data_IF_526013657189
#
_entry.id   IF_526013657189
#
_cell.length_a   1.000
_cell.length_b   1.000
_cell.length_c   1.000
_cell.angle_alpha   90.00
_cell.angle_beta   90.00
_cell.angle_gamma   90.00
#
_symmetry.space_group_name_H-M   'P 1'
#
loop_
_entity.id
_entity.type
_entity.pdbx_description
1 polymer ?
#
# COMPACT_ATOMS: atom_id res chain seq x y z
N UNK A 1 23.35 12.73 50.69
CA UNK A 1 22.21 13.34 50.25
C UNK A 1 22.46 13.10 48.93
N UNK A 2 21.85 12.53 47.71
CA UNK A 2 22.11 12.07 46.43
C UNK A 2 20.62 10.85 46.03
N UNK A 3 19.62 11.19 46.23
CA UNK A 3 18.44 10.80 45.33
C UNK A 3 18.33 11.08 44.02
N UNK A 4 18.96 9.84 43.15
CA UNK A 4 18.82 10.13 41.92
C UNK A 4 17.33 9.46 41.31
N UNK A 5 16.95 10.51 40.90
CA UNK A 5 15.04 10.08 40.71
C UNK A 5 15.65 9.37 39.10
N UNK A 6 15.12 8.04 38.78
CA UNK A 6 14.94 7.53 37.70
C UNK A 6 13.53 8.12 37.00
N UNK A 7 13.46 8.95 36.13
CA UNK A 7 11.97 9.32 35.37
C UNK A 7 12.55 8.34 34.42
N UNK A 8 11.38 7.32 34.80
CA UNK A 8 10.57 6.64 33.82
C UNK A 8 9.79 6.77 32.87
N UNK A 9 10.45 7.23 31.84
CA UNK A 9 9.38 7.95 30.71
C UNK A 9 8.12 6.30 30.26
N UNK A 10 6.78 7.28 30.75
CA UNK A 10 5.80 5.85 30.64
C UNK A 10 5.95 5.78 29.38
N UNK A 11 5.96 4.77 29.04
CA UNK A 11 6.04 4.71 27.59
C UNK A 11 4.81 4.18 26.75
N UNK A 12 3.60 4.21 27.84
CA UNK A 12 2.22 3.72 28.17
C UNK A 12 0.98 4.98 27.73
N UNK A 13 2.09 6.20 28.23
CA UNK A 13 1.24 7.73 27.61
C UNK A 13 1.73 7.80 26.19
N UNK A 14 2.98 7.70 25.55
CA UNK A 14 3.39 7.81 24.47
C UNK A 14 2.47 7.06 22.98
N UNK A 15 2.47 5.95 23.87
CA UNK A 15 1.42 4.90 22.61
C UNK A 15 0.32 5.09 22.74
N UNK A 16 -0.26 5.64 23.76
CA UNK A 16 -1.54 6.27 23.96
C UNK A 16 -2.28 7.12 23.12
N UNK A 17 -0.98 8.34 22.73
CA UNK A 17 -1.09 9.98 22.52
C UNK A 17 -0.98 9.21 20.27
N UNK A 18 -0.06 8.92 20.66
CA UNK A 18 0.20 7.90 19.16
C UNK A 18 -1.25 7.36 18.36
N UNK A 19 -1.39 6.48 19.08
CA UNK A 19 -3.19 6.04 18.72
C UNK A 19 -4.37 7.01 18.58
N UNK A 20 -4.49 7.51 19.31
CA UNK A 20 -5.27 8.73 19.67
C UNK A 20 -5.08 10.10 18.23
N UNK A 21 -3.56 10.09 17.85
CA UNK A 21 -3.35 11.23 16.72
C UNK A 21 -3.22 10.63 15.39
N UNK A 22 -3.52 9.32 15.14
CA UNK A 22 -3.66 8.63 14.34
C UNK A 22 -5.06 8.31 13.66
N UNK A 23 -5.86 7.61 14.86
CA UNK A 23 -7.65 7.90 14.90
C UNK A 23 -7.81 9.18 14.00
N UNK A 24 -7.78 10.32 14.93
CA UNK A 24 -7.74 11.57 14.53
C UNK A 24 -7.27 11.94 13.29
N UNK A 25 -6.62 11.38 12.51
CA UNK A 25 -6.18 11.68 11.14
C UNK A 25 -6.83 11.16 10.09
N UNK A 26 -7.36 9.69 10.58
CA UNK A 26 -8.22 8.78 9.61
C UNK A 26 -9.56 9.43 9.92
N UNK A 27 -10.15 10.39 11.13
CA UNK A 27 -11.32 10.96 10.81
C UNK A 27 -11.52 11.99 10.47
N UNK A 28 -10.29 12.64 10.52
CA UNK A 28 -10.26 14.10 9.36
C UNK A 28 -10.38 13.97 7.74
N UNK A 29 -9.70 12.34 7.70
CA UNK A 29 -9.40 12.16 6.20
C UNK A 29 -11.19 11.72 5.85
N UNK A 30 -11.67 11.34 6.34
CA UNK A 30 -13.22 10.96 6.25
C UNK A 30 -14.02 12.11 5.84
N UNK A 31 -14.29 13.10 6.94
CA UNK A 31 -14.74 13.98 6.39
C UNK A 31 -14.19 15.37 5.20
N UNK A 32 -12.79 15.22 5.19
CA UNK A 32 -12.42 15.62 4.09
C UNK A 32 -13.20 15.16 2.71
N UNK A 33 -12.79 13.83 2.65
CA UNK A 33 -13.58 13.12 1.37
C UNK A 33 -15.56 13.15 1.41
N UNK A 34 -15.83 13.54 2.50
CA UNK A 34 -17.59 13.50 3.19
C UNK A 34 -17.71 14.91 2.59
N UNK A 35 -16.65 16.09 2.27
CA UNK A 35 -17.10 16.98 2.24
C UNK A 35 -17.87 17.46 3.26
N UNK A 36 -17.44 17.38 4.81
CA UNK A 36 -18.33 17.74 6.32
C UNK A 36 -19.28 16.79 6.25
N UNK A 37 -19.93 16.20 5.36
CA UNK A 37 -21.00 14.81 5.45
C UNK A 37 -20.96 13.74 6.12
N UNK A 38 -21.98 13.26 6.81
CA UNK A 38 -21.61 11.94 7.83
C UNK A 38 -21.63 10.28 7.16
N UNK A 39 -21.63 10.30 5.96
CA UNK A 39 -21.27 9.47 4.62
C UNK A 39 -20.87 9.69 3.77
N UNK A 40 -20.36 9.02 2.94
CA UNK A 40 -19.07 8.81 1.91
C UNK A 40 -20.52 7.89 0.66
N UNK A 41 -21.08 8.10 -0.39
CA UNK A 41 -21.31 7.62 -1.52
C UNK A 41 -20.61 7.01 -2.38
N UNK A 42 -21.34 6.22 -3.49
CA UNK A 42 -20.53 5.58 -4.17
C UNK A 42 -19.79 6.20 -5.09
N UNK A 43 -20.30 7.33 -5.40
CA UNK A 43 -19.67 8.56 -6.66
C UNK A 43 -18.68 9.23 -6.14
N UNK A 44 -19.08 9.67 -4.47
CA UNK A 44 -17.97 10.30 -4.07
C UNK A 44 -16.50 9.85 -3.98
N UNK A 45 -16.72 8.38 -3.22
CA UNK A 45 -15.69 7.20 -3.22
C UNK A 45 -14.53 7.20 -4.36
N UNK A 46 -16.01 7.21 -5.38
CA UNK A 46 -14.96 6.33 -6.61
C UNK A 46 -14.47 8.08 -7.39
N UNK A 47 -14.77 9.29 -7.06
CA UNK A 47 -14.45 10.27 -7.69
C UNK A 47 -12.45 10.41 -6.80
N UNK A 48 -12.97 10.02 -5.67
CA UNK A 48 -12.19 10.41 -4.69
C UNK A 48 -10.95 9.29 -4.71
N UNK A 49 -10.93 8.36 -5.07
CA UNK A 49 -9.56 6.97 -5.05
C UNK A 49 -9.82 6.63 -6.53
N UNK A 50 -10.09 7.60 -8.03
CA UNK A 50 -9.70 7.41 -9.07
C UNK A 50 -8.47 7.54 -9.53
N UNK A 51 -7.45 8.35 -8.81
CA UNK A 51 -6.10 8.71 -9.03
C UNK A 51 -5.06 7.39 -8.93
N UNK A 52 -5.50 6.92 -7.72
CA UNK A 52 -4.91 5.93 -6.62
C UNK A 52 -5.23 4.95 -6.95
N UNK A 53 -6.42 4.14 -7.48
CA UNK A 53 -6.57 2.79 -7.79
C UNK A 53 -7.22 2.51 -8.85
N UNK A 54 -7.15 1.36 -9.20
CA UNK A 54 -7.94 0.44 -10.28
C UNK A 54 -9.69 0.40 -10.07
N UNK A 55 -9.89 1.02 -11.53
CA UNK A 55 -11.98 0.17 -10.56
C UNK A 55 -12.31 -1.03 -9.97
N UNK A 56 -12.08 -1.66 -10.47
CA UNK A 56 -11.81 -2.83 -9.55
C UNK A 56 -11.62 -2.95 -8.08
N UNK A 57 -10.42 -2.54 -7.76
CA UNK A 57 -10.19 -2.01 -6.52
C UNK A 57 -11.17 -1.33 -5.47
N UNK A 58 -11.40 -0.24 -6.25
CA UNK A 58 -12.23 0.49 -6.02
C UNK A 58 -14.12 0.12 -5.79
N UNK A 59 -14.29 -1.04 -6.56
CA UNK A 59 -15.56 -1.41 -6.57
C UNK A 59 -15.34 -2.38 -4.74
N UNK A 60 -14.34 -3.15 -4.95
CA UNK A 60 -14.21 -4.20 -3.75
C UNK A 60 -13.96 -3.48 -2.32
N UNK A 61 -13.50 -2.21 -2.37
CA UNK A 61 -13.21 -1.30 -1.45
C UNK A 61 -14.83 -1.14 -0.60
N UNK A 62 -15.25 -0.11 -1.68
CA UNK A 62 -16.52 -0.03 -1.89
C UNK A 62 -18.08 -0.98 -1.22
N UNK A 63 -17.30 -1.72 -1.94
CA UNK A 63 -18.52 -2.80 -1.20
C UNK A 63 -18.11 -3.35 -0.33
N UNK A 64 -17.01 -3.55 0.32
CA UNK A 64 -16.34 -4.21 2.05
C UNK A 64 -16.96 -2.67 2.76
N UNK A 65 -16.87 -1.56 2.22
CA UNK A 65 -16.73 0.04 3.56
C UNK A 65 -18.62 0.08 3.61
N UNK A 66 -18.88 -0.26 2.54
CA UNK A 66 -20.29 0.21 2.56
C UNK A 66 -21.34 -0.79 2.77
N UNK A 67 -21.01 -1.83 3.20
CA UNK A 67 -22.73 -2.92 4.21
C UNK A 67 -22.72 -2.60 5.24
N UNK A 68 -23.90 -2.73 5.81
CA UNK A 68 -24.66 -3.24 4.94
C UNK A 68 -26.02 -1.52 4.39
N UNK A 69 -25.11 -0.67 4.83
CA UNK A 69 -26.37 0.84 4.05
C UNK A 69 -25.71 1.45 3.14
N UNK A 70 -25.01 0.48 2.09
CA UNK A 70 -24.81 1.48 0.62
C UNK A 70 -24.26 2.44 0.90
N UNK A 71 -23.53 2.69 2.23
CA UNK A 71 -22.66 4.03 2.15
C UNK A 71 -21.77 3.76 3.00
N UNK A 72 -20.74 4.75 3.03
CA UNK A 72 -19.20 4.50 4.04
C UNK A 72 -19.45 4.84 4.97
N UNK A 73 -19.70 4.35 5.82
CA UNK A 73 -19.75 4.91 7.59
C UNK A 73 -18.75 5.59 8.03
N UNK A 74 -18.37 6.71 8.85
CA UNK A 74 -17.28 7.02 9.95
C UNK A 74 -16.52 5.79 10.34
N UNK A 75 -17.47 5.12 10.92
CA UNK A 75 -17.27 4.05 11.93
C UNK A 75 -16.10 2.94 11.13
N UNK A 76 -16.86 2.18 10.24
CA UNK A 76 -16.49 1.82 8.86
C UNK A 76 -14.90 1.94 8.44
N UNK A 77 -15.15 3.06 7.91
CA UNK A 77 -14.15 3.54 7.09
C UNK A 77 -13.18 3.57 8.21
N UNK A 78 -12.86 4.46 9.43
CA UNK A 78 -11.68 4.11 10.57
C UNK A 78 -11.59 2.20 10.61
N UNK A 79 -12.49 1.61 11.28
CA UNK A 79 -12.21 0.40 11.11
C UNK A 79 -11.48 -0.30 10.69
N UNK A 80 -11.87 -0.21 9.35
CA UNK A 80 -11.40 -0.92 8.06
C UNK A 80 -9.86 -0.03 7.66
N UNK A 81 -9.65 1.16 8.05
CA UNK A 81 -8.45 1.70 7.93
C UNK A 81 -7.02 1.12 9.11
N UNK A 82 -7.91 1.24 10.16
CA UNK A 82 -7.15 1.01 10.72
C UNK A 82 -6.57 -1.04 11.02
N UNK A 83 -7.47 -1.56 10.44
CA UNK A 83 -7.20 -2.83 10.01
C UNK A 83 -6.16 -3.18 8.90
N UNK A 84 -6.26 -2.42 7.64
CA UNK A 84 -5.56 -2.89 6.53
C UNK A 84 -4.18 -1.64 6.61
N UNK A 85 -4.22 -0.83 7.52
CA UNK A 85 -2.88 -0.03 7.67
C UNK A 85 -2.16 -0.52 9.07
N UNK A 86 -2.79 -1.83 9.54
CA UNK A 86 -2.26 -2.70 11.25
C UNK A 86 -0.99 -3.12 10.64
N UNK A 87 -0.87 -4.55 11.77
CA UNK A 87 0.41 -5.36 11.27
C UNK A 87 -0.65 -6.46 10.23
N UNK A 88 0.46 -7.29 9.82
CA UNK A 88 0.20 -8.52 8.96
C UNK A 88 -1.08 -9.60 9.47
N UNK A 89 -1.80 -9.81 10.73
CA UNK A 89 -2.78 -10.35 11.14
C UNK A 89 -3.66 -9.62 10.72
N UNK A 90 -3.88 -8.15 11.06
CA UNK A 90 -4.97 -7.16 10.65
C UNK A 90 -5.23 -7.22 9.21
N UNK A 91 -4.12 -7.11 8.54
CA UNK A 91 -3.84 -6.42 6.95
C UNK A 91 -4.33 -8.07 6.38
N UNK A 92 -4.30 -9.11 7.01
CA UNK A 92 -4.89 -10.09 6.12
C UNK A 92 -6.49 -10.27 6.41
N UNK A 93 -6.65 -10.02 7.59
CA UNK A 93 -8.52 -9.60 7.94
C UNK A 93 -8.64 -8.87 7.03
N UNK A 94 -8.11 -7.09 6.95
CA UNK A 94 -8.71 -6.79 6.10
C UNK A 94 -9.03 -6.95 4.61
N UNK A 95 -7.56 -7.30 4.45
CA UNK A 95 -7.85 -8.93 2.86
C UNK A 95 -8.95 -9.44 2.34
N UNK A 96 -9.04 -10.68 3.40
CA UNK A 96 -10.31 -11.27 3.51
C UNK A 96 -11.92 -10.63 3.33
N UNK A 97 -11.87 -9.71 4.45
CA UNK A 97 -13.09 -9.28 4.51
C UNK A 97 -13.32 -8.12 3.17
N UNK A 98 -12.64 -8.06 1.79
CA UNK A 98 -13.13 -7.98 0.78
C UNK A 98 -13.95 -9.44 0.11
N UNK A 99 -13.65 -10.05 0.49
CA UNK A 99 -14.70 -11.39 0.12
C UNK A 99 -14.79 -11.74 -1.68
N UNK A 100 -13.57 -11.62 -2.04
CA UNK A 100 -13.03 -12.11 -3.30
C UNK A 100 -11.98 -13.54 -3.42
N UNK A 101 -11.75 -14.01 -4.10
CA UNK A 101 -10.66 -14.65 -4.06
C UNK A 101 -9.01 -14.20 -3.87
N UNK A 102 -8.35 -14.67 -3.34
CA UNK A 102 -7.22 -13.58 -2.93
C UNK A 102 -6.03 -13.52 -4.22
N UNK A 103 -6.25 -14.33 -5.29
CA UNK A 103 -5.21 -13.59 -6.27
C UNK A 103 -5.88 -12.12 -6.91
N UNK A 104 -7.51 -12.46 -6.87
CA UNK A 104 -7.88 -11.34 -7.74
C UNK A 104 -7.78 -9.90 -7.05
N UNK A 105 -7.68 -10.16 -5.82
CA UNK A 105 -7.11 -9.27 -4.89
C UNK A 105 -5.84 -8.56 -5.18
N UNK A 106 -4.90 -9.37 -5.16
CA UNK A 106 -3.26 -9.33 -5.38
C UNK A 106 -3.33 -8.53 -6.42
N UNK A 107 -4.13 -8.91 -7.76
CA UNK A 107 -4.03 -8.61 -9.24
C UNK A 107 -4.49 -7.12 -9.05
N UNK A 108 -6.00 -6.74 -8.14
CA UNK A 108 -5.78 -5.05 -8.28
C UNK A 108 -5.16 -4.70 -7.18
N UNK A 109 -4.37 -4.63 -6.34
CA UNK A 109 -3.70 -4.14 -5.71
C UNK A 109 -2.43 -3.80 -6.35
N UNK A 110 -2.12 -4.90 -6.87
CA UNK A 110 -0.94 -4.59 -8.48
C UNK A 110 -0.73 -3.89 -8.98
N UNK A 111 -2.12 -3.82 -9.65
CA UNK A 111 -2.45 -3.07 -10.88
C UNK A 111 -2.99 -1.67 -10.23
N UNK A 112 -3.17 -1.28 -9.05
CA UNK A 112 -3.16 -0.03 -8.20
C UNK A 112 -2.09 0.78 -8.36
N UNK A 113 -0.69 -0.08 -7.72
CA UNK A 113 0.45 0.12 -7.67
C UNK A 113 0.93 0.79 -8.53
N UNK A 114 0.68 -0.31 -9.56
CA UNK A 114 1.13 0.03 -10.90
C UNK A 114 0.71 1.41 -11.68
N UNK A 115 -0.63 1.36 -11.19
CA UNK A 115 -1.34 2.93 -11.82
C UNK A 115 -0.41 4.19 -10.75
N UNK A 116 -0.44 3.72 -9.63
CA UNK A 116 0.31 5.50 -8.95
C UNK A 116 1.37 5.23 -9.51
N UNK A 117 2.26 4.17 -9.76
CA UNK A 117 3.81 4.27 -9.74
C UNK A 117 3.96 4.89 -11.42
N UNK A 118 3.01 5.04 -12.16
CA UNK A 118 3.01 4.72 -13.55
C UNK A 118 4.20 3.96 -14.46
N UNK A 119 3.74 2.75 -14.08
CA UNK A 119 4.77 1.69 -14.74
C UNK A 119 3.75 0.52 -15.21
N UNK A 120 4.90 -0.05 -16.61
CA UNK A 120 4.26 -0.73 -17.48
C UNK A 120 3.40 -2.12 -16.87
N UNK A 121 1.68 -1.69 -17.21
CA UNK A 121 1.11 -2.57 -17.21
C UNK A 121 0.98 -4.40 -17.54
N UNK A 122 1.87 -4.16 -18.55
CA UNK A 122 2.38 -5.31 -18.98
C UNK A 122 3.01 -6.48 -18.18
N UNK A 123 3.99 -5.90 -17.67
CA UNK A 123 4.45 -6.24 -16.00
C UNK A 123 3.60 -6.65 -14.74
N UNK A 124 2.43 -6.11 -15.09
CA UNK A 124 1.44 -6.75 -13.93
C UNK A 124 1.44 -8.10 -13.69
N UNK A 125 1.35 -8.87 -14.88
CA UNK A 125 1.14 -10.11 -14.84
C UNK A 125 2.50 -11.27 -14.02
N UNK A 126 3.14 -10.78 -14.86
CA UNK A 126 5.02 -11.38 -14.42
C UNK A 126 4.34 -11.24 -12.79
N UNK A 127 4.37 -10.43 -12.28
CA UNK A 127 5.05 -9.83 -10.79
C UNK A 127 3.46 -10.65 -10.10
N UNK A 128 2.05 -10.62 -10.30
CA UNK A 128 1.33 -11.91 -9.45
C UNK A 128 1.67 -12.75 -9.69
N UNK A 129 1.74 -13.42 -10.85
CA UNK A 129 2.64 -14.65 -11.15
C UNK A 129 3.30 -15.49 -10.19
N UNK A 130 4.85 -14.91 -9.79
CA UNK A 130 5.86 -14.52 -8.89
C UNK A 130 5.11 -14.58 -7.63
N UNK A 131 4.12 -13.89 -7.09
CA UNK A 131 4.16 -13.44 -5.74
C UNK A 131 2.97 -14.95 -5.78
N UNK A 132 1.97 -15.18 -6.18
CA UNK A 132 1.40 -16.64 -6.19
C UNK A 132 1.83 -17.65 -6.28
N UNK A 133 3.36 -17.56 -7.05
CA UNK A 133 4.02 -19.35 -6.17
C UNK A 133 3.94 -19.72 -5.28
N UNK A 134 4.30 -18.70 -4.25
CA UNK A 134 4.50 -18.97 -2.78
C UNK A 134 3.45 -18.64 -2.22
N UNK A 135 1.57 -19.06 -2.69
CA UNK A 135 0.81 -18.44 -2.19
C UNK A 135 0.44 -20.35 -0.99
N UNK A 136 -0.06 -19.87 0.32
CA UNK A 136 -0.28 -20.90 0.51
C UNK A 136 -1.69 -21.84 0.22
N UNK A 137 -1.87 -22.79 0.00
CA UNK A 137 -3.35 -23.70 -0.49
C UNK A 137 -4.50 -23.74 0.18
N UNK A 138 -4.12 -22.97 1.46
CA UNK A 138 -5.23 -22.95 3.11
C UNK A 138 -5.05 -21.12 3.02
N UNK A 139 -6.17 -20.58 2.57
CA UNK A 139 -5.91 -19.81 3.08
C UNK A 139 -7.13 -19.09 4.41
N UNK A 140 -6.62 -19.00 5.76
CA UNK A 140 -6.90 -18.47 7.03
C UNK A 140 -6.38 -17.05 7.08
N UNK A 141 -7.25 -16.12 8.04
CA UNK A 141 -6.13 -15.43 8.21
C UNK A 141 -4.28 -15.61 9.06
N UNK A 142 -4.47 -16.99 9.30
CA UNK A 142 -3.35 -17.15 9.97
C UNK A 142 -1.65 -16.87 9.15
N UNK A 143 -2.60 -17.87 7.53
CA UNK A 143 -1.40 -18.69 6.60
C UNK A 143 -1.53 -17.06 5.87
N UNK A 144 -2.53 -16.48 5.40
CA UNK A 144 -2.57 -15.18 4.70
C UNK A 144 -1.30 -13.79 5.56
N UNK A 145 -1.33 -14.33 7.12
CA UNK A 145 -0.49 -13.00 7.64
C UNK A 145 1.11 -13.35 7.62
N UNK A 146 1.16 -14.76 7.82
CA UNK A 146 2.51 -15.60 7.42
C UNK A 146 3.24 -15.38 6.19
N UNK A 147 2.21 -14.93 5.08
CA UNK A 147 2.44 -15.08 3.63
C UNK A 147 2.93 -13.34 3.25
N UNK A 148 1.98 -12.89 3.86
CA UNK A 148 1.86 -11.25 3.71
C UNK A 148 3.50 -10.83 4.43
N UNK A 149 3.92 -11.61 6.00
CA UNK A 149 4.85 -11.38 6.41
C UNK A 149 6.11 -11.54 5.47
N UNK A 150 6.07 -13.08 5.10
CA UNK A 150 7.37 -13.47 3.78
C UNK A 150 7.34 -12.43 2.78
N UNK A 151 6.17 -11.97 2.27
CA UNK A 151 6.23 -11.19 0.94
C UNK A 151 6.38 -9.83 0.78
N UNK A 152 7.42 -9.15 0.82
CA UNK A 152 8.19 -8.18 1.44
C UNK A 152 7.30 -7.30 0.57
N UNK A 153 7.38 -7.80 -1.18
CA UNK A 153 6.39 -6.68 -2.06
C UNK A 153 5.22 -6.97 -1.65
N UNK A 154 4.27 -7.63 -1.65
CA UNK A 154 3.02 -7.43 -1.03
C UNK A 154 2.87 -6.93 -0.19
N UNK A 155 3.40 -7.07 0.99
CA UNK A 155 3.29 -6.07 2.36
C UNK A 155 3.05 -4.27 1.69
N UNK A 156 4.32 -4.53 1.20
CA UNK A 156 4.91 -3.23 0.69
C UNK A 156 3.82 -2.40 -0.60
N UNK A 157 3.13 -3.20 -1.50
CA UNK A 157 2.02 -2.21 -2.16
C UNK A 157 0.89 -2.43 -1.64
N UNK A 158 0.20 -3.19 -0.57
CA UNK A 158 -0.76 -3.42 0.15
C UNK A 158 -1.09 -1.80 1.09
N UNK A 159 0.18 -1.94 1.73
CA UNK A 159 0.68 -0.55 2.71
C UNK A 159 0.93 0.87 1.93
N UNK A 160 1.19 0.89 0.71
CA UNK A 160 1.41 1.89 -0.25
C UNK A 160 -0.19 2.01 -0.65
N UNK A 161 -0.78 1.24 -1.31
CA UNK A 161 -1.94 1.79 -1.56
C UNK A 161 -2.54 1.89 -0.62
N UNK A 162 -3.15 1.62 0.60
CA UNK A 162 -3.66 1.60 1.77
C UNK A 162 -3.46 3.25 2.42
N UNK A 163 -1.91 3.70 2.36
CA UNK A 163 -1.77 4.90 3.21
C UNK A 163 -2.30 5.90 2.06
N UNK A 164 -2.01 5.75 0.83
CA UNK A 164 -2.78 6.37 -0.01
C UNK A 164 -3.89 6.91 0.12
N UNK A 165 -4.74 6.24 0.16
CA UNK A 165 -6.15 5.95 -0.03
C UNK A 165 -6.82 6.39 1.73
N UNK A 166 -6.53 6.07 3.12
CA UNK A 166 -7.12 6.22 3.92
C UNK A 166 -6.17 7.31 4.58
N UNK A 167 -4.93 7.90 4.59
CA UNK A 167 -3.99 8.93 5.10
C UNK A 167 -4.08 9.81 3.86
N UNK A 168 -3.79 9.57 3.02
CA UNK A 168 -3.97 10.58 1.97
C UNK A 168 -2.70 10.22 1.15
N UNK A 169 -2.56 11.16 -0.03
CA UNK A 169 -1.22 10.88 -1.08
C UNK A 169 0.17 11.32 0.06
N UNK A 170 1.07 10.91 -0.27
CA UNK A 170 2.57 11.06 0.32
C UNK A 170 3.07 11.98 -0.70
N UNK A 171 3.51 13.00 -0.19
CA UNK A 171 4.15 13.81 -1.01
C UNK A 171 5.35 13.03 -2.19
N UNK A 172 4.84 13.11 -3.43
CA UNK A 172 5.24 12.91 -5.15
C UNK A 172 6.83 11.76 -4.83
N UNK A 173 6.76 11.06 -4.02
CA UNK A 173 8.00 10.33 -4.13
C UNK A 173 7.49 8.97 -4.15
N UNK A 174 7.60 8.68 -5.64
CA UNK A 174 7.61 7.64 -6.14
C UNK A 174 8.28 6.55 -5.51
N UNK A 175 7.89 5.13 -4.97
CA UNK A 175 8.37 4.03 -4.09
C UNK A 175 9.50 3.68 -5.39
N UNK A 176 9.14 3.32 -5.96
CA UNK A 176 10.26 2.76 -6.96
C UNK A 176 11.09 3.84 -8.01
N UNK A 177 12.17 3.44 -8.84
CA UNK A 177 12.85 4.38 -9.12
C UNK A 177 12.30 4.44 -10.97
N UNK A 178 12.52 5.49 -11.17
CA UNK A 178 11.55 5.98 -12.84
C UNK A 178 13.04 4.86 -13.77
N UNK A 179 12.86 4.08 -14.49
CA UNK A 179 13.90 3.61 -15.57
C UNK A 179 13.80 4.04 -16.67
N UNK A 180 14.76 4.27 -17.56
CA UNK A 180 13.93 4.61 -19.26
C UNK A 180 13.58 3.28 -19.75
N UNK A 181 12.54 3.45 -20.46
CA UNK A 181 11.66 2.56 -21.52
C UNK A 181 13.14 1.79 -21.78
N UNK A 182 14.28 1.41 -22.10
CA UNK A 182 15.11 0.43 -22.90
C UNK A 182 16.27 0.28 -21.61
N UNK A 183 15.70 0.25 -20.52
CA UNK A 183 15.81 -0.90 -19.53
C UNK A 183 15.43 -2.06 -19.69
N UNK A 184 16.94 -3.12 -19.47
CA UNK A 184 16.72 -4.71 -19.89
C UNK A 184 15.31 -5.02 -18.41
N UNK A 185 15.67 -4.37 -17.21
CA UNK A 185 14.44 -4.80 -15.90
C UNK A 185 13.04 -4.82 -16.50
N UNK A 186 12.34 -5.30 -16.55
CA UNK A 186 11.04 -4.94 -16.76
C UNK A 186 10.40 -4.60 -15.49
N UNK A 187 9.40 -3.66 -14.87
CA UNK A 187 8.95 -3.23 -13.72
C UNK A 187 8.40 -4.15 -12.72
N UNK A 188 8.29 -5.48 -12.77
CA UNK A 188 8.21 -6.64 -11.79
C UNK A 188 9.54 -6.46 -11.42
N UNK A 189 10.44 -6.84 -12.38
CA UNK A 189 11.91 -6.87 -12.15
C UNK A 189 12.26 -5.80 -11.00
N UNK A 190 12.10 -4.89 -11.40
CA UNK A 190 12.22 -3.68 -10.04
C UNK A 190 11.83 -3.71 -8.97
N UNK A 191 10.30 -4.28 -9.16
CA UNK A 191 9.77 -4.60 -7.33
C UNK A 191 10.44 -6.00 -6.88
N UNK A 192 10.77 -6.44 -7.46
CA UNK A 192 11.46 -7.53 -6.60
C UNK A 192 13.16 -7.08 -6.66
N UNK A 193 13.76 -6.20 -7.40
CA UNK A 193 15.05 -5.72 -6.48
C UNK A 193 14.70 -4.93 -5.29
N UNK A 194 13.79 -3.93 -5.67
CA UNK A 194 13.31 -3.22 -4.34
C UNK A 194 13.39 -4.02 -3.39
N UNK A 195 12.20 -5.21 -3.38
CA UNK A 195 11.89 -5.89 -2.26
C UNK A 195 12.91 -7.14 -1.22
N UNK A 196 14.29 -7.17 -2.46
CA UNK A 196 15.46 -7.89 -1.91
C UNK A 196 16.61 -6.71 -1.20
N UNK A 197 16.72 -5.26 -1.41
CA UNK A 197 16.82 -4.62 -0.75
C UNK A 197 17.01 -3.93 1.01
N UNK A 198 17.64 -3.83 1.48
CA UNK A 198 18.11 -4.31 2.87
C UNK A 198 17.27 -2.72 2.93
N UNK A 199 16.42 -2.57 4.23
CA UNK A 199 15.47 -1.51 4.00
C UNK A 199 15.94 -0.13 4.16
N UNK A 200 17.26 -0.21 4.66
CA UNK A 200 18.21 1.58 4.76
C UNK A 200 18.62 1.82 3.14
N UNK A 201 18.74 0.86 2.17
CA UNK A 201 19.37 1.00 1.08
C UNK A 201 17.85 1.32 -0.24
N UNK A 202 16.53 0.99 0.04
CA UNK A 202 15.46 1.33 -0.47
C UNK A 202 15.37 2.69 -1.03
N UNK A 203 15.73 3.32 -0.58
CA UNK A 203 15.32 4.85 -1.27
C UNK A 203 16.72 5.05 -1.62
N UNK A 204 18.27 4.96 -1.56
CA UNK A 204 19.42 5.13 -2.02
C UNK A 204 20.04 4.35 -3.00
N UNK A 205 19.77 3.05 -3.51
CA UNK A 205 19.98 2.03 -4.35
C UNK A 205 19.60 3.00 -6.57
N UNK A 206 20.65 3.20 -7.29
CA UNK A 206 20.42 3.63 -8.62
C UNK A 206 20.83 2.43 -9.07
N UNK A 207 20.03 2.37 -10.58
CA UNK A 207 20.26 1.79 -11.02
C UNK A 207 21.48 2.09 -12.14
N UNK A 208 22.91 1.31 -12.19
CA UNK A 208 24.27 1.69 -12.74
C UNK A 208 23.97 1.66 -14.35
N UNK A 209 23.15 0.94 -14.89
CA UNK A 209 23.12 1.07 -16.35
C UNK A 209 21.82 1.54 -16.89
N UNK A 210 21.28 2.53 -16.36
CA UNK A 210 20.31 3.41 -17.14
C UNK A 210 20.52 3.77 -18.17
N UNK A 211 21.61 4.16 -18.27
CA UNK A 211 22.28 4.76 -19.35
C UNK A 211 23.26 4.50 -20.24
N UNK A 212 22.70 3.67 -21.75
CA UNK A 212 22.93 3.65 -22.84
C UNK A 212 22.80 4.23 -23.57
N UNK A 213 23.49 5.37 -23.95
CA UNK A 213 23.44 6.59 -24.65
C UNK A 213 24.66 6.27 -25.50
N UNK A 214 24.04 5.67 -26.57
CA UNK A 214 25.28 5.31 -27.56
C UNK A 214 25.53 6.68 -28.12
N UNK A 215 24.61 7.94 -28.41
CA UNK A 215 24.93 9.19 -29.13
C UNK A 215 26.43 9.66 -28.10
N UNK A 216 26.33 9.67 -27.02
CA UNK A 216 27.87 10.06 -25.99
C UNK A 216 29.03 8.92 -26.76
N UNK A 217 29.42 8.16 -27.14
CA UNK A 217 30.15 7.10 -27.03
C UNK A 217 30.97 7.38 -28.68
N UNK A 218 30.17 8.00 -29.87
CA UNK A 218 30.16 8.81 -31.09
C UNK A 218 30.81 10.05 -31.38
N UNK A 219 31.28 10.91 -30.03
CA UNK A 219 31.69 11.88 -30.47
C UNK A 219 33.21 11.79 -29.95
N UNK A 220 33.64 11.08 -29.86
CA UNK A 220 35.01 10.77 -29.30
C UNK A 220 35.71 9.77 -30.73
N UNK A 221 35.37 9.70 -31.68
CA UNK A 221 36.20 8.73 -32.41
C UNK A 221 35.97 9.91 -34.09
#
# INVERSE_FOLDING_TARGET
MGKAGSKVKNYSKIKKNNINDFQLSLKNRFYEIANGGSTIDKSVFFKYTESTTCPQLQLFLYDSLSKPDNVVTLERFVQFAEMILGDFNQQARALLQLNQPIKQIIEVMISSFFKCEQLDPRSITLLVDFIMEGIPLQLDPSTLSNFLQSQIILSTVVKYISESIFIGPRDSAKLLQQVSEKSLLTHAALCLVYANLPEELRDRWKLLFSRFDVAHYLQHQ
#
